data_IF_094084616780
#
_entry.id   IF_094084616780
#
_cell.length_a   1.000
_cell.length_b   1.000
_cell.length_c   1.000
_cell.angle_alpha   90.00
_cell.angle_beta   90.00
_cell.angle_gamma   90.00
#
_symmetry.space_group_name_H-M   'P 1'
#
loop_
_entity.id
_entity.type
_entity.pdbx_description
1 polymer ?
#
# COMPACT_ATOMS: atom_id res chain seq x y z
N UNK A 1 9.61 8.82 -12.75
CA UNK A 1 9.32 8.15 -11.28
C UNK A 1 8.08 8.14 -11.40
N UNK A 2 7.11 6.89 -11.15
CA UNK A 2 5.58 6.85 -11.12
C UNK A 2 5.19 7.15 -9.51
N UNK A 3 3.86 7.63 -9.65
CA UNK A 3 3.83 8.69 -8.59
C UNK A 3 2.90 7.46 -7.59
N UNK A 4 2.55 7.55 -6.40
CA UNK A 4 2.13 6.99 -5.49
C UNK A 4 0.66 7.12 -5.95
N UNK A 5 -0.29 5.84 -6.49
CA UNK A 5 -1.44 6.45 -6.74
C UNK A 5 -2.46 6.19 -5.58
N UNK A 6 -2.08 6.86 -4.73
CA UNK A 6 -3.42 7.14 -3.44
C UNK A 6 -3.22 9.08 -3.37
N UNK A 7 -4.35 8.88 -3.34
CA UNK A 7 -4.99 10.55 -3.59
C UNK A 7 -4.18 11.63 -2.17
N UNK A 8 -3.38 12.48 -2.46
CA UNK A 8 -2.75 13.52 -1.83
C UNK A 8 -1.70 12.55 -1.48
N UNK A 9 -1.66 11.59 -2.04
CA UNK A 9 0.51 11.07 -1.78
C UNK A 9 1.43 11.86 -2.66
N UNK A 10 2.25 12.84 -2.25
CA UNK A 10 3.05 13.24 -3.10
C UNK A 10 4.23 12.29 -3.36
N UNK A 11 4.57 11.23 -2.46
CA UNK A 11 5.55 10.37 -2.16
C UNK A 11 5.78 9.49 -3.85
N UNK A 12 6.89 8.94 -4.39
CA UNK A 12 7.69 8.31 -5.55
C UNK A 12 6.96 7.19 -5.16
N UNK A 13 6.40 6.33 -6.00
CA UNK A 13 5.87 5.00 -6.30
C UNK A 13 6.96 3.68 -5.91
N UNK A 14 7.34 3.54 -5.24
CA UNK A 14 8.78 2.33 -5.42
C UNK A 14 8.28 0.69 -5.01
N UNK A 15 6.33 0.81 -4.82
CA UNK A 15 6.55 -0.68 -4.50
C UNK A 15 5.02 -1.13 -5.74
N UNK A 16 4.55 -2.22 -5.47
CA UNK A 16 3.22 -2.41 -6.05
C UNK A 16 2.12 -3.06 -5.08
N UNK A 17 1.01 -2.86 -4.90
CA UNK A 17 0.23 -3.54 -4.53
C UNK A 17 -0.86 -3.62 -4.88
N UNK A 18 -1.15 -5.30 -5.51
CA UNK A 18 -2.58 -5.40 -6.15
C UNK A 18 -2.66 -4.48 -7.08
N UNK A 19 -1.03 -4.61 -8.08
CA UNK A 19 -1.08 -4.05 -9.50
C UNK A 19 -1.27 -2.54 -9.48
N UNK A 20 -1.67 -1.87 -8.16
CA UNK A 20 -1.37 -0.49 -7.82
C UNK A 20 -0.32 0.05 -7.91
N UNK A 21 0.72 1.43 -8.27
CA UNK A 21 1.63 1.25 -7.88
C UNK A 21 1.34 2.22 -6.49
N UNK A 22 2.58 2.35 -5.57
CA UNK A 22 2.27 2.71 -4.22
C UNK A 22 3.36 3.08 -3.58
N UNK A 23 3.59 4.16 -2.58
CA UNK A 23 4.79 4.57 -2.13
C UNK A 23 4.79 3.23 -0.89
N UNK A 24 6.16 3.11 -0.26
CA UNK A 24 6.68 2.26 0.80
C UNK A 24 5.61 2.33 2.17
N UNK A 25 5.24 3.81 2.34
CA UNK A 25 4.52 3.70 3.40
C UNK A 25 3.21 3.05 3.41
N UNK A 26 2.54 3.27 2.31
CA UNK A 26 0.74 2.86 1.87
C UNK A 26 1.00 1.68 1.54
N UNK A 27 2.18 1.19 1.33
CA UNK A 27 2.42 -0.48 1.38
C UNK A 27 2.33 -1.52 2.70
N UNK A 28 2.86 -0.60 3.46
CA UNK A 28 3.02 -1.66 4.28
C UNK A 28 1.68 -0.60 5.23
N UNK A 29 0.75 0.34 5.43
CA UNK A 29 -0.71 0.63 6.06
C UNK A 29 -1.30 -0.79 5.06
N UNK A 30 -1.42 -1.20 4.23
CA UNK A 30 -2.17 -2.29 3.21
C UNK A 30 -1.72 -3.78 4.10
N UNK A 31 -0.12 -3.98 3.71
CA UNK A 31 0.11 -4.97 4.64
C UNK A 31 -0.57 -5.36 5.80
N UNK A 32 -0.47 -4.34 6.95
CA UNK A 32 -0.80 -4.51 8.14
C UNK A 32 -2.40 -4.60 8.17
N UNK A 33 -3.20 -3.69 7.47
CA UNK A 33 -5.05 -4.12 7.43
C UNK A 33 -5.37 -5.17 6.43
N UNK A 34 -4.01 -5.96 5.86
CA UNK A 34 -4.73 -7.19 5.31
C UNK A 34 -4.41 -8.05 6.23
N UNK A 35 -2.82 -8.28 7.17
CA UNK A 35 -2.70 -9.23 7.91
C UNK A 35 -3.77 -8.88 9.39
N UNK A 36 -4.20 -7.78 9.35
CA UNK A 36 -5.41 -8.14 10.57
C UNK A 36 -6.19 -8.30 10.39
N UNK A 37 -7.10 -8.39 8.89
CA UNK A 37 -7.92 -8.48 8.04
C UNK A 37 -7.89 -10.62 8.58
N UNK A 38 -6.57 -10.99 8.07
CA UNK A 38 -6.86 -12.18 7.58
C UNK A 38 -6.64 -13.08 9.14
N UNK A 39 -5.66 -12.23 10.36
CA UNK A 39 -5.76 -12.93 11.96
C UNK A 39 -7.36 -13.13 12.26
N UNK A 40 -8.20 -12.25 11.94
CA UNK A 40 -10.00 -11.77 12.41
C UNK A 40 -10.78 -13.10 11.56
N UNK A 41 -10.19 -13.64 10.77
CA UNK A 41 -10.84 -14.70 10.15
C UNK A 41 -9.87 -16.30 10.46
N UNK A 42 -9.57 -16.52 11.04
CA UNK A 42 -8.96 -17.86 12.15
C UNK A 42 -9.68 -17.95 13.39
#
# INVERSE_FOLDING_TARGET
>A
MSECKEPRCSAPATKKWNGRPVCDDHYDMYRDQYESMLKDFQ
#
